data_IF_835765733072
#
_entry.id   IF_835765733072
#
_cell.length_a   1.000
_cell.length_b   1.000
_cell.length_c   1.000
_cell.angle_alpha   90.00
_cell.angle_beta   90.00
_cell.angle_gamma   90.00
#
_symmetry.space_group_name_H-M   'P 1'
#
loop_
_entity.id
_entity.type
_entity.pdbx_description
1 polymer ?
#
# COMPACT_ATOMS: atom_id res chain seq x y z
N UNK A 1 -86.71 74.60 123.84
CA UNK A 1 -87.43 75.44 123.10
C UNK A 1 -86.15 75.54 121.93
N UNK A 2 -86.93 75.41 120.53
CA UNK A 2 -86.61 76.28 119.22
C UNK A 2 -84.84 76.26 118.77
N UNK A 3 -85.26 75.94 117.75
CA UNK A 3 -84.41 76.19 116.60
C UNK A 3 -82.94 76.58 116.13
N UNK A 4 -82.65 76.17 114.77
CA UNK A 4 -81.89 76.93 113.77
C UNK A 4 -80.43 76.26 113.80
N UNK A 5 -80.06 76.27 112.59
CA UNK A 5 -80.60 76.44 110.90
C UNK A 5 -79.26 76.12 109.87
N UNK A 6 -79.57 74.90 108.94
CA UNK A 6 -79.21 74.72 107.97
C UNK A 6 -77.20 75.19 107.18
N UNK A 7 -77.04 74.16 106.28
CA UNK A 7 -75.90 74.43 105.64
C UNK A 7 -75.56 73.09 104.80
N UNK A 8 -75.50 73.37 103.55
CA UNK A 8 -75.27 71.98 102.25
C UNK A 8 -74.48 72.40 100.94
N UNK A 9 -73.55 71.87 100.85
CA UNK A 9 -72.92 71.43 99.63
C UNK A 9 -72.00 72.84 98.56
N UNK A 10 -70.68 72.57 98.21
CA UNK A 10 -70.55 71.06 97.12
C UNK A 10 -69.04 70.98 97.07
N UNK A 11 -68.68 69.74 96.94
CA UNK A 11 -67.11 68.86 96.84
C UNK A 11 -67.51 67.71 95.75
N UNK A 12 -68.01 67.98 94.69
CA UNK A 12 -67.97 67.49 93.40
C UNK A 12 -67.87 68.00 91.91
N UNK A 13 -66.28 67.92 91.53
CA UNK A 13 -66.00 69.11 90.18
C UNK A 13 -64.61 68.02 89.85
N UNK A 14 -63.96 67.87 90.83
CA UNK A 14 -62.15 67.43 90.45
C UNK A 14 -62.06 66.05 90.00
N UNK A 15 -62.76 64.81 89.63
CA UNK A 15 -63.05 63.98 89.27
C UNK A 15 -62.87 63.83 87.86
N UNK A 16 -63.57 64.62 86.84
CA UNK A 16 -63.88 64.53 85.92
C UNK A 16 -62.57 64.55 84.71
N UNK A 17 -61.57 65.39 85.29
CA UNK A 17 -60.66 66.28 84.40
C UNK A 17 -59.34 65.56 84.54
N UNK A 18 -59.31 64.71 85.72
CA UNK A 18 -58.35 63.64 86.03
C UNK A 18 -58.52 62.28 84.58
N UNK A 19 -59.81 61.57 84.99
CA UNK A 19 -60.40 60.66 83.32
C UNK A 19 -60.04 61.32 82.46
N UNK A 20 -60.22 62.52 81.90
CA UNK A 20 -60.16 62.84 80.53
C UNK A 20 -58.52 62.86 80.23
N UNK A 21 -57.63 63.31 81.49
CA UNK A 21 -56.41 63.04 81.19
C UNK A 21 -55.83 61.57 80.74
N UNK A 22 -56.06 60.41 81.48
CA UNK A 22 -56.29 59.00 81.27
C UNK A 22 -57.16 58.65 80.20
N UNK A 23 -57.60 58.72 79.85
CA UNK A 23 -58.39 58.35 78.41
C UNK A 23 -57.75 58.80 77.25
N UNK A 24 -56.96 60.17 77.79
CA UNK A 24 -55.91 60.52 76.07
C UNK A 24 -54.69 60.10 76.51
N UNK A 25 -53.90 59.41 77.36
CA UNK A 25 -52.96 58.54 77.33
C UNK A 25 -53.39 57.52 77.05
N UNK A 26 -54.42 56.78 77.34
CA UNK A 26 -55.10 55.27 76.75
C UNK A 26 -55.64 55.67 75.02
N UNK A 27 -55.31 56.22 74.76
CA UNK A 27 -55.58 56.59 73.14
C UNK A 27 -54.65 56.67 72.68
N UNK A 28 -53.39 57.20 73.28
CA UNK A 28 -51.95 57.72 72.52
C UNK A 28 -51.45 56.04 72.43
N UNK A 29 -51.68 55.52 73.78
CA UNK A 29 -51.11 54.34 73.87
C UNK A 29 -51.82 52.75 72.77
N UNK A 30 -53.10 53.11 72.81
CA UNK A 30 -53.91 52.50 71.57
C UNK A 30 -53.37 52.86 70.05
N UNK A 31 -52.99 54.09 70.14
CA UNK A 31 -52.49 54.64 68.65
C UNK A 31 -50.96 54.09 68.57
N UNK A 32 -50.32 53.78 69.31
CA UNK A 32 -48.77 53.58 69.20
C UNK A 32 -49.14 51.88 69.04
N UNK A 33 -49.75 51.22 69.57
CA UNK A 33 -50.26 49.79 69.65
C UNK A 33 -50.76 49.52 68.17
N UNK A 34 -51.85 50.28 67.35
CA UNK A 34 -52.15 50.44 65.95
C UNK A 34 -50.69 50.47 65.23
N UNK A 35 -49.96 51.50 65.43
CA UNK A 35 -49.12 51.94 64.70
C UNK A 35 -47.93 50.35 64.72
N UNK A 36 -47.43 49.94 66.18
CA UNK A 36 -46.77 48.68 65.88
C UNK A 36 -47.18 47.30 65.06
N UNK A 37 -48.60 47.83 65.33
CA UNK A 37 -49.12 46.16 64.63
C UNK A 37 -49.00 46.18 63.39
N UNK A 38 -49.71 47.22 62.99
CA UNK A 38 -49.64 47.63 61.18
C UNK A 38 -48.03 47.96 60.60
N UNK A 39 -46.79 47.99 61.37
CA UNK A 39 -45.59 47.46 61.51
C UNK A 39 -45.42 46.19 61.34
N UNK A 40 -45.73 45.76 62.24
CA UNK A 40 -45.48 44.02 62.62
C UNK A 40 -46.49 43.31 61.38
N UNK A 41 -47.47 44.11 60.97
CA UNK A 41 -48.04 42.94 59.64
C UNK A 41 -47.22 43.48 58.41
N UNK A 42 -47.29 44.56 58.24
CA UNK A 42 -46.28 44.83 57.15
C UNK A 42 -44.95 43.86 57.07
N UNK A 43 -43.94 44.19 58.16
CA UNK A 43 -43.15 43.10 58.08
C UNK A 43 -43.13 42.02 57.74
N UNK A 44 -44.09 41.19 58.57
CA UNK A 44 -44.85 39.58 58.14
C UNK A 44 -44.75 39.63 57.01
N UNK A 45 -45.77 40.38 55.92
CA UNK A 45 -45.96 40.19 54.88
C UNK A 45 -45.19 40.40 53.64
N UNK A 46 -43.74 41.15 54.05
CA UNK A 46 -42.48 41.24 53.91
C UNK A 46 -41.42 40.18 53.69
N UNK A 47 -41.79 39.63 54.79
CA UNK A 47 -40.76 38.30 55.12
C UNK A 47 -41.68 37.00 54.86
N UNK A 48 -42.52 36.81 54.81
CA UNK A 48 -43.79 36.03 53.57
C UNK A 48 -43.26 36.21 51.90
N UNK A 49 -43.47 37.31 51.80
CA UNK A 49 -43.13 37.57 50.35
C UNK A 49 -41.86 37.18 50.14
N UNK A 50 -40.88 37.66 50.91
CA UNK A 50 -39.01 36.75 50.64
C UNK A 50 -38.42 35.74 50.91
N UNK A 51 -39.88 34.87 51.40
CA UNK A 51 -39.25 33.33 51.86
C UNK A 51 -40.09 32.49 50.62
N UNK A 52 -41.04 33.57 50.56
CA UNK A 52 -41.50 32.79 48.70
C UNK A 52 -40.44 32.45 47.87
N UNK A 53 -39.91 34.16 47.44
CA UNK A 53 -39.38 34.30 46.29
C UNK A 53 -37.57 33.60 46.91
N UNK A 54 -37.39 33.23 48.00
CA UNK A 54 -36.48 33.00 48.20
C UNK A 54 -36.41 30.97 47.66
N UNK A 55 -37.42 30.87 48.04
CA UNK A 55 -37.95 29.05 47.73
C UNK A 55 -37.81 28.89 46.35
N UNK A 56 -38.57 30.07 45.53
CA UNK A 56 -38.53 29.92 44.16
C UNK A 56 -37.53 29.88 43.84
N UNK A 57 -36.30 31.02 44.27
CA UNK A 57 -34.76 30.75 43.75
C UNK A 57 -34.40 29.73 44.17
N UNK A 58 -34.36 28.97 45.07
CA UNK A 58 -33.84 27.81 45.54
C UNK A 58 -34.05 26.60 44.99
N UNK A 59 -35.58 26.69 44.91
CA UNK A 59 -35.93 25.31 43.28
C UNK A 59 -35.39 25.78 42.33
N UNK A 60 -35.56 26.56 41.30
CA UNK A 60 -34.80 26.98 40.62
C UNK A 60 -33.04 26.58 40.32
N UNK A 61 -32.19 27.02 41.14
CA UNK A 61 -31.21 27.02 41.10
C UNK A 61 -30.70 25.37 41.46
N UNK A 62 -31.61 24.48 42.25
CA UNK A 62 -31.88 22.84 42.72
C UNK A 62 -31.94 23.00 41.45
N UNK A 63 -32.95 23.14 40.49
CA UNK A 63 -33.38 22.64 39.01
C UNK A 63 -31.91 22.68 38.23
N UNK A 64 -31.74 23.73 38.21
CA UNK A 64 -30.52 24.57 37.08
C UNK A 64 -29.15 23.63 37.91
N UNK A 65 -29.01 22.86 38.83
CA UNK A 65 -27.43 22.26 39.32
C UNK A 65 -28.01 20.80 39.06
N UNK A 66 -29.44 20.04 39.59
CA UNK A 66 -29.65 18.75 38.89
C UNK A 66 -29.80 18.70 37.14
N UNK A 67 -29.58 19.86 36.36
CA UNK A 67 -28.99 19.89 34.98
C UNK A 67 -28.14 19.49 34.53
N UNK A 68 -27.02 20.58 35.73
CA UNK A 68 -25.58 20.96 34.90
C UNK A 68 -24.91 19.50 35.61
N UNK A 69 -25.73 18.78 36.96
CA UNK A 69 -24.96 17.52 36.95
C UNK A 69 -25.43 16.54 36.23
N UNK A 70 -26.34 16.35 35.23
CA UNK A 70 -26.81 15.08 34.75
C UNK A 70 -25.95 15.36 33.20
N UNK A 71 -26.09 16.88 32.67
CA UNK A 71 -24.98 17.41 31.41
C UNK A 71 -23.78 17.09 31.88
N UNK A 72 -23.17 16.98 32.93
CA UNK A 72 -21.50 16.66 33.27
C UNK A 72 -21.37 15.36 32.91
N UNK A 73 -22.06 14.28 33.93
CA UNK A 73 -22.32 12.87 33.46
C UNK A 73 -22.28 12.35 31.67
N UNK A 74 -23.04 13.03 31.06
CA UNK A 74 -23.42 12.76 29.58
C UNK A 74 -22.39 12.70 28.90
N UNK A 75 -21.33 14.18 29.12
CA UNK A 75 -19.90 14.65 29.09
C UNK A 75 -19.01 13.51 29.07
N UNK A 76 -18.86 13.76 30.31
CA UNK A 76 -17.85 12.49 30.59
C UNK A 76 -18.33 11.06 29.90
N UNK A 77 -19.64 10.35 29.96
CA UNK A 77 -19.42 8.99 29.55
C UNK A 77 -19.09 9.66 27.90
N UNK A 78 -19.45 10.70 27.44
CA UNK A 78 -19.01 10.98 25.76
C UNK A 78 -17.58 10.41 25.54
N UNK A 79 -17.14 11.86 26.21
CA UNK A 79 -15.59 11.52 26.57
C UNK A 79 -15.20 10.34 26.78
N UNK A 80 -15.27 9.58 27.62
CA UNK A 80 -15.04 7.85 27.93
C UNK A 80 -15.44 7.42 25.98
N UNK A 81 -16.24 7.46 25.69
CA UNK A 81 -16.34 6.57 24.68
C UNK A 81 -15.39 6.90 23.27
N UNK A 82 -15.54 8.43 23.34
CA UNK A 82 -14.78 8.76 22.43
C UNK A 82 -13.19 8.38 22.12
N UNK A 83 -12.51 8.58 23.86
CA UNK A 83 -11.23 7.56 24.41
C UNK A 83 -11.61 6.02 23.59
N UNK A 84 -12.53 5.66 24.48
CA UNK A 84 -11.97 4.12 23.47
C UNK A 84 -12.24 3.79 22.21
N UNK A 85 -12.77 4.79 21.59
CA UNK A 85 -12.99 4.95 19.97
C UNK A 85 -11.61 5.05 19.25
N UNK A 86 -11.35 6.05 20.04
CA UNK A 86 -9.33 6.52 19.57
C UNK A 86 -8.93 5.73 19.73
N UNK A 87 -8.76 4.80 20.97
CA UNK A 87 -8.03 4.07 21.08
C UNK A 87 -7.85 2.48 20.09
N UNK A 88 -9.32 2.34 20.14
CA UNK A 88 -9.87 1.29 19.14
C UNK A 88 -8.91 1.41 17.53
N UNK A 89 -9.44 2.55 17.32
CA UNK A 89 -8.94 3.45 16.01
C UNK A 89 -7.07 3.27 15.80
N UNK A 90 -6.52 3.65 16.51
CA UNK A 90 -5.12 3.45 17.19
C UNK A 90 -4.65 2.13 16.60
N UNK A 91 -5.06 1.38 17.50
CA UNK A 91 -4.94 -0.08 17.11
C UNK A 91 -5.23 -0.99 15.58
N UNK A 92 -6.47 -0.21 15.32
CA UNK A 92 -6.51 -0.39 13.48
C UNK A 92 -5.19 0.37 12.70
N UNK A 93 -5.20 1.14 13.02
CA UNK A 93 -4.19 2.32 12.25
C UNK A 93 -2.92 1.18 12.26
N UNK A 94 -2.23 0.86 13.58
CA UNK A 94 -1.05 0.38 14.15
C UNK A 94 -0.82 -0.97 12.87
N UNK A 95 -2.38 -2.15 13.55
CA UNK A 95 -2.31 -3.45 12.99
C UNK A 95 -2.47 -3.42 10.89
N UNK A 96 -2.78 -2.33 10.47
CA UNK A 96 -2.81 -2.21 8.93
C UNK A 96 -1.68 -1.50 8.68
N UNK A 97 -0.87 -0.60 9.40
CA UNK A 97 0.02 -0.08 8.81
C UNK A 97 1.71 -1.37 9.10
N UNK A 98 0.89 -2.21 10.32
CA UNK A 98 1.96 -3.56 10.02
C UNK A 98 1.53 -4.48 9.02
N UNK A 99 0.41 -4.59 8.48
CA UNK A 99 -0.24 -5.26 7.26
C UNK A 99 0.40 -5.49 6.12
N UNK A 100 0.47 -3.56 5.99
CA UNK A 100 0.83 -3.02 4.45
C UNK A 100 2.71 -3.25 4.15
N UNK A 101 3.25 -3.08 5.47
CA UNK A 101 4.57 -3.28 5.25
C UNK A 101 5.25 -4.43 5.12
N UNK A 102 4.49 -5.60 5.87
CA UNK A 102 4.57 -6.78 5.49
C UNK A 102 3.70 -7.26 3.91
N UNK A 103 3.30 -6.82 3.34
CA UNK A 103 2.67 -7.10 2.31
C UNK A 103 3.80 -6.58 1.45
N UNK A 104 4.16 -4.99 1.62
CA UNK A 104 5.07 -4.40 0.42
C UNK A 104 6.94 -5.09 0.59
N UNK A 105 7.40 -5.77 1.89
CA UNK A 105 7.69 -6.77 2.19
C UNK A 105 7.67 -8.36 1.55
N UNK A 106 6.85 -8.73 1.55
CA UNK A 106 6.46 -10.02 1.05
C UNK A 106 6.43 -9.77 -1.12
N UNK A 107 5.75 -8.88 -1.38
CA UNK A 107 5.73 -8.11 -2.64
C UNK A 107 7.19 -8.17 -3.50
N UNK A 108 7.90 -7.23 -2.77
CA UNK A 108 9.12 -6.87 -3.27
C UNK A 108 10.36 -8.54 -3.50
N UNK A 109 10.25 -9.04 -2.36
CA UNK A 109 10.45 -10.01 -2.35
C UNK A 109 10.32 -11.31 -3.50
N UNK A 110 8.69 -11.37 -3.69
CA UNK A 110 8.28 -11.86 -4.85
C UNK A 110 8.55 -11.62 -6.13
N UNK A 111 8.75 -10.68 -6.43
CA UNK A 111 9.30 -9.18 -7.48
C UNK A 111 10.72 -9.60 -7.73
N UNK A 112 11.45 -9.54 -6.51
CA UNK A 112 13.17 -10.27 -6.91
C UNK A 112 13.29 -11.62 -7.41
N UNK A 113 12.88 -12.21 -6.24
CA UNK A 113 12.54 -13.71 -6.82
C UNK A 113 11.93 -14.21 -8.43
N UNK A 114 11.11 -13.52 -8.81
CA UNK A 114 10.85 -13.46 -10.33
C UNK A 114 12.00 -12.93 -11.12
N UNK A 115 12.18 -11.09 -11.08
CA UNK A 115 13.04 -10.86 -11.77
C UNK A 115 14.57 -12.04 -11.59
N UNK A 116 15.20 -13.16 -11.05
CA UNK A 116 16.29 -14.03 -10.50
C UNK A 116 15.98 -15.16 -11.68
N UNK A 117 14.78 -15.36 -11.35
CA UNK A 117 14.21 -16.32 -12.19
C UNK A 117 14.18 -15.95 -14.12
N UNK A 118 13.51 -14.77 -14.04
CA UNK A 118 13.87 -14.49 -15.64
C UNK A 118 15.17 -14.21 -15.95
N UNK A 119 15.93 -13.52 -15.03
CA UNK A 119 17.49 -13.36 -15.50
C UNK A 119 18.15 -15.07 -15.82
N UNK A 120 17.84 -15.64 -14.75
CA UNK A 120 18.32 -17.16 -15.73
C UNK A 120 17.32 -17.93 -16.91
N UNK A 121 16.38 -17.94 -16.48
CA UNK A 121 15.98 -18.33 -18.05
C UNK A 121 16.63 -17.68 -19.04
N UNK A 122 16.90 -15.83 -19.17
CA UNK A 122 17.41 -15.33 -20.25
C UNK A 122 18.95 -15.61 -20.19
N UNK A 123 19.66 -16.18 -19.42
CA UNK A 123 20.86 -16.57 -19.84
C UNK A 123 20.79 -17.96 -20.33
N UNK A 124 19.95 -18.72 -19.66
CA UNK A 124 20.09 -20.57 -20.48
C UNK A 124 19.52 -20.37 -21.84
N UNK A 125 18.34 -19.30 -22.04
CA UNK A 125 18.00 -19.71 -23.79
C UNK A 125 19.09 -18.79 -24.60
N UNK A 126 19.61 -17.93 -23.82
CA UNK A 126 21.21 -17.10 -24.77
C UNK A 126 21.88 -18.05 -24.97
N UNK A 127 22.58 -19.15 -23.94
CA UNK A 127 23.54 -19.93 -24.06
C UNK A 127 23.05 -21.23 -25.15
N UNK A 128 21.46 -21.53 -25.11
CA UNK A 128 21.11 -22.44 -25.73
C UNK A 128 21.00 -22.30 -27.14
N UNK A 129 20.22 -20.68 -27.47
CA UNK A 129 20.70 -20.05 -28.79
C UNK A 129 22.19 -20.34 -29.10
N UNK A 130 23.61 -20.17 -28.71
CA UNK A 130 24.82 -19.90 -28.81
C UNK A 130 25.21 -21.13 -29.34
N UNK A 131 24.77 -22.15 -28.59
CA UNK A 131 24.98 -23.64 -28.62
C UNK A 131 24.55 -24.37 -29.84
N UNK A 132 23.28 -23.86 -30.29
CA UNK A 132 22.36 -24.34 -31.50
C UNK A 132 23.03 -23.95 -32.61
N UNK A 133 23.79 -22.34 -32.30
CA UNK A 133 24.62 -22.00 -33.85
C UNK A 133 25.38 -22.82 -33.89
N UNK A 134 26.26 -22.66 -32.81
CA UNK A 134 27.31 -23.33 -32.85
C UNK A 134 27.25 -24.97 -33.67
N UNK A 135 26.51 -25.98 -33.05
CA UNK A 135 26.11 -26.75 -33.95
C UNK A 135 25.81 -26.77 -35.37
N UNK A 136 24.63 -26.02 -35.46
CA UNK A 136 24.60 -25.57 -37.19
C UNK A 136 25.81 -25.33 -37.83
N UNK A 137 26.71 -24.40 -37.75
CA UNK A 137 27.43 -23.86 -38.27
C UNK A 137 28.50 -25.13 -38.32
N UNK A 138 29.03 -26.47 -37.47
CA UNK A 138 29.80 -27.49 -37.56
C UNK A 138 29.44 -28.24 -38.39
N UNK A 139 27.83 -28.67 -38.76
CA UNK A 139 27.04 -29.36 -39.10
C UNK A 139 26.94 -28.74 -40.46
N UNK A 140 26.87 -27.55 -40.96
CA UNK A 140 27.02 -26.91 -42.30
C UNK A 140 28.51 -27.39 -42.67
N UNK A 141 29.57 -27.44 -42.11
CA UNK A 141 30.92 -27.88 -42.48
C UNK A 141 31.30 -29.17 -42.67
N UNK A 142 30.55 -30.07 -41.69
CA UNK A 142 30.25 -31.13 -42.09
C UNK A 142 29.88 -31.99 -43.34
N UNK A 143 28.66 -31.26 -43.52
CA UNK A 143 27.91 -31.50 -44.95
C UNK A 143 28.96 -31.12 -46.29
N UNK A 144 29.41 -29.95 -45.99
CA UNK A 144 30.22 -29.18 -47.08
C UNK A 144 31.27 -30.03 -47.36
N UNK A 145 31.97 -30.82 -45.90
CA UNK A 145 33.07 -31.58 -46.41
C UNK A 145 32.89 -33.03 -47.29
N UNK A 146 31.45 -33.23 -46.89
CA UNK A 146 31.35 -34.83 -47.49
C UNK A 146 30.88 -34.60 -48.75
N UNK A 147 30.23 -33.61 -48.63
CA UNK A 147 29.81 -33.18 -50.56
C UNK A 147 30.76 -33.26 -51.38
N UNK A 148 31.74 -32.28 -50.92
CA UNK A 148 32.91 -32.01 -51.69
C UNK A 148 33.86 -33.07 -51.99
N UNK A 149 33.82 -34.70 -50.60
CA UNK A 149 34.36 -35.60 -50.92
C UNK A 149 33.84 -36.51 -51.49
N UNK A 150 32.26 -36.25 -51.37
CA UNK A 150 31.46 -37.13 -52.66
C UNK A 150 31.39 -36.92 -54.39
N UNK A 151 31.67 -35.36 -54.93
CA UNK A 151 31.90 -34.94 -55.52
C UNK A 151 33.50 -35.32 -56.53
N UNK A 152 34.08 -35.50 -55.50
CA UNK A 152 35.76 -35.55 -55.90
C UNK A 152 36.12 -37.20 -56.12
N UNK A 153 35.00 -37.75 -55.52
CA UNK A 153 35.46 -39.30 -55.04
C UNK A 153 34.62 -40.05 -56.67
N UNK A 154 33.36 -39.30 -57.10
CA UNK A 154 32.92 -39.25 -58.37
C UNK A 154 33.40 -39.10 -59.63
N UNK A 155 34.46 -38.11 -59.32
CA UNK A 155 35.15 -37.43 -60.83
C UNK A 155 36.63 -38.61 -60.60
N UNK A 156 37.34 -39.15 -59.63
CA UNK A 156 37.78 -39.88 -59.56
C UNK A 156 37.45 -41.15 -60.37
N UNK A 157 36.27 -41.39 -60.01
CA UNK A 157 35.71 -43.09 -60.57
C UNK A 157 35.56 -42.71 -61.53
N UNK A 158 35.16 -41.70 -62.42
CA UNK A 158 35.04 -41.58 -63.99
C UNK A 158 36.22 -41.38 -64.41
N UNK A 159 37.23 -40.51 -63.92
CA UNK A 159 38.79 -40.76 -64.39
C UNK A 159 39.60 -42.06 -64.29
N UNK A 160 39.12 -42.56 -63.34
CA UNK A 160 39.45 -44.10 -63.83
C UNK A 160 38.85 -45.07 -64.61
N UNK A 161 37.40 -44.39 -64.81
CA UNK A 161 36.89 -45.20 -65.80
C UNK A 161 37.34 -44.94 -67.48
N UNK A 162 37.39 -43.80 -67.59
CA UNK A 162 38.08 -43.51 -69.02
C UNK A 162 39.48 -43.59 -69.08
N UNK A 163 40.59 -44.16 -67.91
CA UNK A 163 41.59 -44.59 -68.11
C UNK A 163 41.63 -46.04 -68.64
N UNK A 164 40.34 -46.90 -67.74
CA UNK A 164 40.22 -48.10 -68.24
C UNK A 164 39.57 -48.57 -69.49
N UNK A 165 38.79 -47.52 -70.02
CA UNK A 165 38.37 -47.53 -71.57
C UNK A 165 39.43 -47.44 -72.57
N UNK A 166 40.40 -46.19 -72.22
CA UNK A 166 41.13 -45.88 -73.36
C UNK A 166 42.48 -47.05 -73.54
N UNK A 167 42.42 -47.89 -72.15
CA UNK A 167 43.35 -48.61 -72.05
C UNK A 167 42.84 -49.86 -72.91
N UNK A 168 41.15 -50.49 -72.61
CA UNK A 168 40.54 -51.54 -73.33
C UNK A 168 40.87 -50.92 -74.57
N UNK A 169 40.62 -50.04 -75.32
CA UNK A 169 40.46 -49.11 -76.85
C UNK A 169 42.19 -49.37 -77.44
N UNK A 170 43.01 -49.64 -76.65
CA UNK A 170 44.27 -49.96 -77.24
C UNK A 170 44.18 -50.96 -78.24
N UNK A 171 44.15 -51.30 -79.02
CA UNK A 171 44.25 -51.92 -79.78
C UNK A 171 46.07 -52.39 -80.47
N UNK A 172 45.87 -53.39 -81.28
CA UNK A 172 46.89 -54.24 -81.63
C UNK A 172 47.70 -53.00 -82.71
N UNK A 173 47.35 -52.06 -83.45
CA UNK A 173 47.35 -51.30 -84.40
C UNK A 173 48.08 -49.55 -83.30
N UNK A 174 47.60 -49.16 -82.53
CA UNK A 174 47.83 -48.34 -81.38
C UNK A 174 49.22 -49.10 -80.86
N UNK A 175 49.00 -50.21 -80.17
CA UNK A 175 50.67 -50.92 -79.79
C UNK A 175 51.88 -50.74 -80.74
N UNK A 176 51.42 -50.58 -81.89
CA UNK A 176 52.90 -50.81 -83.25
C UNK A 176 52.91 -49.76 -83.01
N UNK A 177 52.40 -48.50 -83.22
CA UNK A 177 52.48 -47.19 -83.69
C UNK A 177 53.02 -46.70 -82.10
N UNK A 178 53.16 -47.26 -80.88
CA UNK A 178 53.71 -46.57 -79.91
C UNK A 178 55.43 -47.17 -80.12
N UNK A 179 55.53 -48.37 -80.96
CA UNK A 179 56.45 -48.71 -80.71
C UNK A 179 57.26 -48.62 -81.71
N UNK A 180 57.28 -47.76 -82.73
CA UNK A 180 58.29 -47.15 -83.51
C UNK A 180 59.64 -46.96 -82.97
N UNK A 181 60.74 -47.37 -83.70
CA UNK A 181 62.24 -46.85 -82.62
C UNK A 181 62.89 -45.54 -83.35
N UNK A 182 62.51 -44.83 -84.17
CA UNK A 182 63.06 -44.30 -85.20
C UNK A 182 62.89 -42.64 -84.86
N UNK A 183 62.01 -42.37 -84.23
CA UNK A 183 61.30 -41.18 -83.80
C UNK A 183 60.79 -40.96 -82.67
N UNK A 184 60.43 -41.72 -81.66
CA UNK A 184 60.76 -41.59 -80.09
C UNK A 184 59.54 -40.79 -79.83
N UNK A 185 58.55 -40.33 -80.60
CA UNK A 185 57.20 -39.30 -80.31
C UNK A 185 56.48 -39.98 -79.74
N UNK A 186 56.10 -41.59 -79.85
CA UNK A 186 55.47 -42.41 -79.03
C UNK A 186 55.60 -42.48 -77.44
N UNK A 187 56.45 -42.48 -76.87
CA UNK A 187 56.94 -42.33 -75.69
C UNK A 187 56.62 -40.93 -75.15
N UNK A 188 57.01 -40.10 -75.75
CA UNK A 188 56.63 -38.01 -75.12
C UNK A 188 55.52 -38.35 -75.08
N UNK A 189 54.60 -38.61 -75.75
CA UNK A 189 53.41 -38.65 -76.08
C UNK A 189 52.80 -39.45 -74.82
N UNK A 190 52.85 -40.46 -74.48
CA UNK A 190 52.74 -41.42 -73.34
C UNK A 190 53.33 -40.67 -72.04
N UNK A 191 53.81 -40.53 -72.28
CA UNK A 191 54.46 -39.63 -70.95
C UNK A 191 53.69 -38.38 -70.72
N UNK A 192 53.53 -37.47 -71.72
CA UNK A 192 52.42 -36.50 -71.39
C UNK A 192 51.31 -36.57 -70.92
N UNK A 193 50.81 -37.97 -71.71
CA UNK A 193 49.39 -38.55 -70.84
C UNK A 193 49.08 -38.63 -69.51
N UNK A 194 50.37 -39.39 -69.17
CA UNK A 194 50.17 -40.01 -67.91
C UNK A 194 50.53 -38.80 -67.13
N UNK A 195 51.15 -37.83 -67.16
CA UNK A 195 51.40 -36.64 -66.82
C UNK A 195 50.72 -35.90 -66.35
N UNK A 196 49.71 -35.74 -67.56
CA UNK A 196 48.65 -34.74 -67.39
C UNK A 196 47.02 -35.84 -66.77
N UNK A 197 47.12 -37.62 -66.58
CA UNK A 197 45.94 -37.86 -65.84
C UNK A 197 46.01 -38.16 -64.28
N UNK A 198 47.90 -38.10 -64.04
CA UNK A 198 48.25 -37.55 -63.05
C UNK A 198 47.89 -36.47 -62.52
N UNK A 199 48.46 -35.15 -63.08
CA UNK A 199 47.92 -33.85 -62.60
C UNK A 199 46.46 -34.05 -62.45
N UNK A 200 45.40 -34.33 -63.38
CA UNK A 200 44.47 -34.95 -62.99
C UNK A 200 43.84 -35.49 -61.80
N UNK A 201 44.59 -36.55 -61.26
CA UNK A 201 43.94 -37.51 -60.43
C UNK A 201 45.13 -36.19 -58.85
N UNK A 202 45.95 -35.76 -59.27
CA UNK A 202 46.01 -35.66 -57.67
C UNK A 202 45.70 -34.05 -57.99
N UNK A 203 44.94 -33.28 -58.63
CA UNK A 203 43.83 -31.69 -58.28
C UNK A 203 42.06 -32.85 -57.57
N UNK A 204 41.98 -33.64 -58.28
CA UNK A 204 40.87 -34.19 -57.70
C UNK A 204 41.08 -35.00 -56.77
N UNK A 205 41.77 -35.54 -55.74
CA UNK A 205 42.09 -35.72 -54.37
C UNK A 205 41.65 -34.89 -53.71
N UNK A 206 40.68 -35.41 -52.74
CA UNK A 206 39.94 -34.91 -51.37
C UNK A 206 41.48 -34.65 -50.36
N UNK A 207 41.72 -33.65 -49.94
CA UNK A 207 42.61 -33.64 -48.70
C UNK A 207 41.81 -32.77 -47.85
N UNK A 208 41.16 -32.85 -46.83
CA UNK A 208 40.49 -32.66 -45.73
C UNK A 208 41.68 -31.86 -45.15
N UNK A 209 40.84 -30.41 -45.09
CA UNK A 209 41.92 -29.49 -44.16
C UNK A 209 41.57 -30.06 -42.80
N UNK A 210 42.50 -30.93 -42.59
CA UNK A 210 43.45 -31.08 -41.11
C UNK A 210 43.81 -29.99 -40.67
N UNK A 211 43.09 -29.56 -39.41
CA UNK A 211 43.33 -27.93 -38.56
C UNK A 211 44.67 -27.45 -38.80
N UNK A 212 44.62 -26.30 -39.90
CA UNK A 212 45.96 -25.50 -39.72
C UNK A 212 45.25 -25.15 -38.08
N UNK A 213 46.40 -25.03 -36.88
CA UNK A 213 46.20 -24.30 -36.17
C UNK A 213 46.77 -22.60 -36.50
#
# INVERSE_FOLDING_TARGET
MLAGLLAAGPAQAQDDRAAERAARRQQLQLQQLQQQVSQAEAEKARLQQAQEQAEKQAGERARAVARASAAEKAAVERTRLLEAEKATLQQRIEALEQAAVAQRQETAAALAAKDAELARTAAALQAQTGARQEWQQRFGQQVRLVTECSEKNDRLVKLGAELLARWQGKGVMEALRQREPVLGLGDVQMFNLVQAYRDKTDNEKFVPRAERE
#
